data_IF_229896284971
#
_entry.id   IF_229896284971
#
_cell.length_a   1.000
_cell.length_b   1.000
_cell.length_c   1.000
_cell.angle_alpha   90.00
_cell.angle_beta   90.00
_cell.angle_gamma   90.00
#
_symmetry.space_group_name_H-M   'P 1'
#
loop_
_entity.id
_entity.type
_entity.pdbx_description
1 polymer ?
#
# COMPACT_ATOMS: atom_id res chain seq x y z
N UNK A 1 12.46 6.71 -8.98
CA UNK A 1 13.62 5.97 -9.12
C UNK A 1 14.18 5.84 -10.94
N UNK A 2 13.18 5.54 -11.51
CA UNK A 2 13.28 5.07 -13.27
C UNK A 2 14.05 6.40 -13.77
N UNK A 3 13.95 7.10 -13.80
CA UNK A 3 13.85 8.59 -14.68
C UNK A 3 15.51 9.11 -14.17
N UNK A 4 16.21 8.81 -13.11
CA UNK A 4 17.65 8.91 -12.56
C UNK A 4 18.83 7.44 -12.52
N UNK A 5 19.93 8.11 -12.75
CA UNK A 5 20.69 7.49 -13.36
C UNK A 5 21.58 7.38 -11.42
N UNK A 6 20.67 7.76 -10.78
CA UNK A 6 21.42 7.48 -9.20
C UNK A 6 21.16 6.09 -8.80
N UNK A 7 21.96 5.49 -7.89
CA UNK A 7 22.31 3.87 -8.02
C UNK A 7 21.71 3.32 -6.83
N UNK A 8 21.83 4.48 -5.66
CA UNK A 8 20.97 4.52 -4.59
C UNK A 8 20.20 5.16 -3.95
N UNK A 9 19.20 4.64 -3.12
CA UNK A 9 18.38 5.30 -2.29
C UNK A 9 17.70 5.57 -1.16
N UNK A 10 17.40 6.40 -0.56
CA UNK A 10 17.36 6.33 1.06
C UNK A 10 15.44 6.37 0.73
N UNK A 11 15.03 5.97 1.53
CA UNK A 11 13.25 5.41 1.92
C UNK A 11 12.73 5.92 2.84
N UNK A 12 12.08 6.94 2.76
CA UNK A 12 11.80 7.77 4.16
C UNK A 12 9.75 7.43 3.82
N UNK A 13 9.47 5.71 4.20
CA UNK A 13 8.40 5.50 4.60
C UNK A 13 8.30 4.17 4.82
N UNK A 14 7.21 3.62 4.72
CA UNK A 14 6.93 1.89 5.42
C UNK A 14 7.66 0.58 4.62
N UNK A 15 8.52 -0.10 5.54
CA UNK A 15 9.64 -0.70 5.04
C UNK A 15 9.39 -1.46 3.65
N UNK A 16 7.98 -1.98 3.80
CA UNK A 16 7.43 -3.44 2.82
C UNK A 16 7.60 -2.78 1.31
N UNK A 17 7.43 -1.27 1.23
CA UNK A 17 7.74 -0.31 0.04
C UNK A 17 9.07 -0.99 -1.05
N UNK A 18 10.06 -1.11 0.21
CA UNK A 18 11.15 -1.50 -0.57
C UNK A 18 11.03 -2.76 -1.52
N UNK A 19 10.35 -3.60 -1.03
CA UNK A 19 10.39 -4.93 -1.58
C UNK A 19 9.54 -4.66 -3.42
N UNK A 20 8.95 -4.05 -3.27
CA UNK A 20 8.42 -2.86 -4.04
C UNK A 20 9.41 -2.84 -5.18
N UNK A 21 9.73 -1.49 -4.57
CA UNK A 21 10.70 -0.79 -5.24
C UNK A 21 12.23 -1.81 -5.87
N UNK A 22 12.33 -2.61 -5.14
CA UNK A 22 13.63 -3.92 -5.77
C UNK A 22 12.84 -4.29 -6.94
N UNK A 23 12.05 -4.92 -6.77
CA UNK A 23 11.24 -5.62 -7.49
C UNK A 23 11.04 -4.79 -9.29
N UNK A 24 10.75 -4.00 -9.18
CA UNK A 24 10.52 -2.55 -10.41
C UNK A 24 11.72 -2.25 -10.58
N UNK A 25 12.84 -2.02 -9.97
CA UNK A 25 14.43 -1.71 -10.01
C UNK A 25 15.62 -2.95 -9.78
N UNK A 26 16.01 -3.89 -10.37
CA UNK A 26 16.37 -4.64 -10.19
C UNK A 26 18.30 -4.67 -9.31
N UNK A 27 18.42 -3.67 -10.28
CA UNK A 27 19.79 -3.09 -10.32
C UNK A 27 19.89 -1.71 -9.42
N UNK A 28 19.10 -1.18 -8.83
CA UNK A 28 18.84 0.07 -7.87
C UNK A 28 19.16 -0.75 -6.18
N UNK A 29 19.57 0.05 -5.71
CA UNK A 29 20.36 0.02 -4.08
C UNK A 29 18.96 0.69 -3.24
N UNK A 30 18.16 -0.25 -2.28
CA UNK A 30 16.83 1.09 -1.67
C UNK A 30 17.23 0.61 -0.21
N UNK A 31 17.78 1.89 0.79
CA UNK A 31 17.42 1.30 1.84
C UNK A 31 16.57 2.00 3.02
N UNK A 32 16.06 1.67 3.84
CA UNK A 32 15.29 2.19 4.77
C UNK A 32 15.96 3.48 5.52
N UNK A 33 15.19 4.32 5.37
CA UNK A 33 15.71 5.88 6.35
C UNK A 33 15.52 5.29 7.80
N UNK A 34 14.51 4.55 8.17
CA UNK A 34 14.74 3.61 9.52
C UNK A 34 13.49 2.25 9.62
N UNK A 35 14.74 1.02 10.10
CA UNK A 35 14.24 -0.26 10.04
C UNK A 35 12.66 -0.15 11.24
N UNK A 36 12.56 0.72 12.20
CA UNK A 36 11.43 0.62 12.68
C UNK A 36 9.89 1.67 12.23
N UNK A 37 10.19 1.90 10.63
CA UNK A 37 9.19 2.29 10.01
C UNK A 37 8.54 1.33 9.39
N UNK A 38 7.92 0.48 10.56
CA UNK A 38 7.16 -1.00 10.18
C UNK A 38 5.66 -0.88 10.57
N UNK A 39 4.55 -0.67 9.95
CA UNK A 39 3.19 -0.74 10.54
C UNK A 39 2.48 -2.07 10.67
N UNK A 40 2.48 -2.52 12.37
CA UNK A 40 2.17 -3.29 12.24
C UNK A 40 0.36 -3.68 11.77
N UNK A 41 -0.60 -2.96 11.88
CA UNK A 41 -1.60 -2.96 11.00
C UNK A 41 -1.47 -3.36 9.27
N UNK A 42 -0.55 -2.72 8.61
CA UNK A 42 -0.41 -3.68 7.29
C UNK A 42 0.02 -4.81 7.64
N UNK A 43 0.73 -5.63 8.41
CA UNK A 43 1.06 -6.84 8.72
C UNK A 43 -0.06 -7.59 9.37
N UNK A 44 -1.25 -7.34 9.69
CA UNK A 44 -1.90 -8.50 10.25
C UNK A 44 -2.89 -9.01 8.41
N UNK A 45 -2.21 -8.62 7.79
CA UNK A 45 -2.53 -9.74 6.24
C UNK A 45 -1.85 -10.81 6.18
N UNK A 46 -2.04 -11.68 6.23
CA UNK A 46 -1.15 -12.75 5.78
C UNK A 46 -1.53 -13.72 4.67
N UNK A 47 -0.88 -14.53 4.00
CA UNK A 47 -1.13 -15.18 3.15
C UNK A 47 -1.78 -16.64 3.30
N UNK A 48 -2.21 -17.17 4.49
CA UNK A 48 -3.36 -17.83 4.97
C UNK A 48 -4.61 -17.06 5.07
N UNK A 49 -4.91 -15.78 5.64
CA UNK A 49 -6.12 -14.81 5.99
C UNK A 49 -6.25 -14.62 4.77
N UNK A 50 -5.42 -14.11 3.40
CA UNK A 50 -5.82 -14.35 1.92
C UNK A 50 -6.48 -15.54 1.47
N UNK A 51 -5.92 -16.55 2.05
CA UNK A 51 -6.80 -17.90 1.70
C UNK A 51 -8.14 -17.96 2.09
N UNK A 52 -8.39 -17.89 3.08
CA UNK A 52 -9.83 -18.41 4.15
C UNK A 52 -10.60 -17.27 3.64
N UNK A 53 -10.19 -16.37 3.33
CA UNK A 53 -10.93 -14.96 2.91
C UNK A 53 -11.61 -15.18 1.49
N UNK A 54 -10.55 -15.81 0.61
CA UNK A 54 -10.95 -16.58 -0.74
C UNK A 54 -12.09 -17.79 -0.58
N UNK A 55 -12.14 -18.44 0.23
CA UNK A 55 -12.52 -19.51 0.47
C UNK A 55 -14.02 -19.50 1.69
N UNK A 56 -14.09 -18.36 2.36
CA UNK A 56 -15.30 -17.84 2.75
C UNK A 56 -16.00 -16.87 2.31
N UNK A 57 -15.36 -16.12 1.05
CA UNK A 57 -15.77 -14.92 0.78
C UNK A 57 -15.82 -13.89 1.72
N UNK A 58 -15.09 -13.62 2.53
CA UNK A 58 -15.40 -12.87 3.76
C UNK A 58 -14.07 -12.43 4.44
N UNK A 59 -14.14 -11.33 5.03
CA UNK A 59 -14.98 -10.64 5.89
C UNK A 59 -15.85 -9.57 4.24
N UNK A 60 -17.25 -9.89 4.39
CA UNK A 60 -17.89 -8.52 3.72
C UNK A 60 -17.63 -7.21 4.45
N UNK A 61 -17.35 -6.11 3.78
CA UNK A 61 -17.06 -5.22 4.03
C UNK A 61 -18.44 -4.23 3.59
N UNK A 62 -18.87 -3.44 5.04
CA UNK A 62 -20.68 -3.01 4.89
C UNK A 62 -20.36 -1.66 5.10
N UNK A 63 -20.37 -0.44 4.33
CA UNK A 63 -20.56 0.98 4.89
C UNK A 63 -22.12 1.63 4.86
N UNK A 64 -22.38 2.10 6.21
CA UNK A 64 -23.58 2.44 6.56
C UNK A 64 -24.17 3.82 4.64
N UNK A 65 -25.68 3.94 4.24
CA UNK A 65 -25.47 4.47 3.16
C UNK A 65 -25.61 5.87 2.89
N UNK A 66 -25.48 6.51 4.32
CA UNK A 66 -25.66 7.74 4.43
C UNK A 66 -23.87 8.41 4.86
N UNK A 67 -23.33 7.66 5.08
CA UNK A 67 -21.61 7.87 5.38
C UNK A 67 -21.04 7.35 3.38
N UNK A 68 -21.63 6.10 3.06
CA UNK A 68 -21.52 5.91 1.92
C UNK A 68 -21.46 7.37 0.93
N UNK A 69 -22.20 7.93 0.46
CA UNK A 69 -22.73 8.85 0.03
C UNK A 69 -21.90 10.28 0.10
N UNK A 70 -21.70 10.50 1.31
CA UNK A 70 -20.89 11.85 1.67
C UNK A 70 -19.63 11.32 1.61
N UNK A 71 -18.49 10.23 1.86
CA UNK A 71 -17.86 10.14 1.23
C UNK A 71 -17.38 9.80 0.04
N UNK A 72 -18.00 9.54 -0.73
CA UNK A 72 -18.48 8.89 -2.20
C UNK A 72 -17.93 10.65 -3.06
N UNK A 73 -18.58 11.55 -2.41
CA UNK A 73 -18.58 12.74 -3.24
C UNK A 73 -17.17 13.79 -3.30
N UNK A 74 -16.78 13.22 -2.02
CA UNK A 74 -15.32 13.84 -1.42
C UNK A 74 -14.42 13.04 -2.98
N UNK A 75 -14.52 11.41 -2.96
CA UNK A 75 -13.60 10.91 -3.49
C UNK A 75 -13.55 11.73 -4.96
N UNK A 76 -15.17 11.28 -5.77
CA UNK A 76 -15.11 11.74 -6.70
C UNK A 76 -14.96 13.13 -7.41
N UNK A 77 -14.89 13.94 -6.38
CA UNK A 77 -14.39 15.69 -6.59
C UNK A 77 -12.73 15.60 -6.68
N UNK A 78 -11.98 14.66 -6.02
CA UNK A 78 -10.33 14.46 -6.14
C UNK A 78 -10.44 13.54 -7.58
N UNK A 79 -10.80 12.65 -8.05
CA UNK A 79 -11.27 12.17 -9.09
C UNK A 79 -11.12 12.40 -9.95
N UNK A 80 -12.19 13.87 -10.36
CA UNK A 80 -12.39 14.77 -11.19
C UNK A 80 -11.17 16.03 -11.52
N UNK A 81 -10.55 16.14 -10.88
CA UNK A 81 -9.14 16.89 -10.99
C UNK A 81 -8.03 16.18 -11.59
N UNK A 82 -7.91 15.17 -11.64
CA UNK A 82 -6.60 14.63 -12.28
C UNK A 82 -7.28 14.12 -13.68
#
# INVERSE_FOLDING_TARGET
>A
AKETNSKKFIVGTEIGIIHRLKKENPEKEFIPASELAFCSTMKVITLEKVLWALEDLKPEIKVPERIRKMAMSSINKMLNLV
#
